data_IF_326402096303
#
_entry.id   IF_326402096303
#
_cell.length_a   1.000
_cell.length_b   1.000
_cell.length_c   1.000
_cell.angle_alpha   90.00
_cell.angle_beta   90.00
_cell.angle_gamma   90.00
#
_symmetry.space_group_name_H-M   'P 1'
#
loop_
_entity.id
_entity.type
_entity.pdbx_description
1 polymer ?
#
# COMPACT_ATOMS: atom_id res chain seq x y z
N UNK A 1 14.68 11.84 5.44
CA UNK A 1 13.41 12.71 5.40
C UNK A 1 12.82 11.37 4.25
N UNK A 2 11.74 10.61 4.45
CA UNK A 2 11.42 9.80 3.76
C UNK A 2 9.95 9.73 3.18
N UNK A 3 9.61 11.08 3.08
CA UNK A 3 8.18 11.88 3.20
C UNK A 3 7.92 11.74 1.24
N UNK A 4 8.48 11.14 0.65
CA UNK A 4 8.49 10.56 -0.74
C UNK A 4 7.58 9.16 -1.05
N UNK A 5 7.87 8.34 -0.41
CA UNK A 5 7.99 7.22 -0.92
C UNK A 5 5.98 6.88 -0.30
N UNK A 6 5.21 7.68 0.63
CA UNK A 6 3.95 7.54 0.54
C UNK A 6 3.20 8.13 -1.13
N UNK A 7 4.29 9.23 -1.26
CA UNK A 7 3.58 9.74 -2.15
C UNK A 7 3.38 8.94 -3.47
N UNK A 8 4.41 8.10 -4.08
CA UNK A 8 4.36 7.29 -4.75
C UNK A 8 3.28 6.16 -4.43
N UNK A 9 3.11 5.82 -3.31
CA UNK A 9 2.42 4.05 -2.93
C UNK A 9 0.80 4.42 -3.32
N UNK A 10 0.71 6.39 -3.03
CA UNK A 10 -0.91 6.82 -2.92
C UNK A 10 -1.49 6.48 -3.92
N UNK A 11 -1.00 6.91 -5.47
CA UNK A 11 -1.92 6.89 -6.69
C UNK A 11 -2.07 5.43 -6.65
N UNK A 12 -0.94 4.15 -6.50
CA UNK A 12 -0.75 3.26 -6.96
C UNK A 12 -1.94 2.25 -6.40
N UNK A 13 -2.33 2.42 -4.95
CA UNK A 13 -3.26 2.06 -4.44
C UNK A 13 -4.56 2.56 -4.41
N UNK A 14 -4.70 4.22 -4.46
CA UNK A 14 -6.04 4.57 -4.77
C UNK A 14 -6.33 4.26 -6.30
N UNK A 15 -5.74 3.61 -7.29
CA UNK A 15 -5.80 3.51 -8.73
C UNK A 15 -6.41 1.72 -8.54
N UNK A 16 -5.91 0.96 -7.31
CA UNK A 16 -6.48 -0.28 -7.13
C UNK A 16 -7.76 -0.71 -7.01
N UNK A 17 -8.84 -1.69 -7.92
CA UNK A 17 -9.94 -1.84 -7.80
C UNK A 17 -10.25 -2.41 -6.68
N UNK A 18 -11.35 -1.92 -5.72
CA UNK A 18 -11.66 -2.74 -4.79
C UNK A 18 -11.04 -2.57 -3.36
N UNK A 19 -10.28 -1.25 -3.47
CA UNK A 19 -9.84 -0.94 -1.94
C UNK A 19 -11.00 0.06 -1.57
N UNK A 20 -11.28 0.02 -0.31
CA UNK A 20 -12.00 1.47 -0.23
C UNK A 20 -11.27 2.17 0.85
N UNK A 21 -10.43 1.98 1.07
CA UNK A 21 -9.73 2.43 2.10
C UNK A 21 -8.33 2.04 2.49
N UNK A 22 -7.27 2.91 2.45
CA UNK A 22 -6.04 2.34 3.18
C UNK A 22 -5.33 3.28 4.00
N UNK A 23 -4.32 2.71 4.95
CA UNK A 23 -3.64 3.73 5.33
C UNK A 23 -2.33 2.53 6.13
N UNK A 24 -1.30 4.03 6.26
CA UNK A 24 0.31 3.09 6.46
C UNK A 24 0.28 3.82 8.11
N UNK A 25 0.98 2.62 8.71
CA UNK A 25 1.51 3.09 10.38
C UNK A 25 2.58 3.75 9.98
N UNK A 26 2.79 4.60 9.62
CA UNK A 26 4.74 5.20 9.76
C UNK A 26 5.15 5.28 11.52
N UNK A 27 4.04 5.16 12.36
CA UNK A 27 4.76 5.23 13.77
C UNK A 27 5.09 3.67 14.28
N UNK A 28 4.66 2.27 13.63
CA UNK A 28 4.96 1.24 13.93
C UNK A 28 6.43 1.15 12.90
N UNK A 29 7.98 0.56 13.45
CA UNK A 29 8.92 0.61 12.84
C UNK A 29 8.84 -0.26 11.37
N UNK A 30 7.86 -1.21 11.22
CA UNK A 30 7.65 -1.84 9.90
C UNK A 30 6.90 -1.53 9.08
N UNK A 31 6.26 -0.25 9.07
CA UNK A 31 5.75 0.66 8.50
C UNK A 31 4.37 -0.50 7.82
N UNK A 32 4.02 -0.38 8.60
CA UNK A 32 2.35 -1.62 8.11
C UNK A 32 0.89 -1.04 7.35
N UNK A 33 0.98 -1.66 6.35
CA UNK A 33 0.44 -1.08 5.20
C UNK A 33 -1.23 -1.71 5.83
N UNK A 34 -1.79 -1.39 5.93
CA UNK A 34 -3.78 -1.45 6.22
C UNK A 34 -4.43 -1.36 4.90
N UNK A 35 -4.98 -2.61 4.38
CA UNK A 35 -5.99 -2.25 3.62
C UNK A 35 -7.10 -2.52 3.66
N UNK A 36 -8.46 -2.07 3.19
CA UNK A 36 -9.60 -2.55 3.43
C UNK A 36 -10.42 -2.41 2.00
N UNK A 37 -11.25 -3.00 1.91
CA UNK A 37 -12.47 -3.41 0.78
C UNK A 37 -13.24 -4.29 0.65
N UNK A 38 -13.95 -4.31 0.27
CA UNK A 38 -15.17 -5.90 -0.56
C UNK A 38 -14.25 -6.81 -0.82
N UNK A 39 -13.57 -6.29 -2.06
CA UNK A 39 -13.52 -7.26 -3.25
C UNK A 39 -11.54 -6.79 -3.87
N UNK A 40 -10.55 -6.48 -2.63
CA UNK A 40 -9.41 -6.22 -2.99
C UNK A 40 -8.60 -7.44 -2.93
N UNK A 41 -7.77 -7.60 -4.43
CA UNK A 41 -7.08 -8.94 -3.85
C UNK A 41 -5.52 -8.33 -3.67
N UNK A 42 -5.12 -9.54 -2.68
CA UNK A 42 -3.85 -9.10 -2.23
C UNK A 42 -2.35 -8.82 -3.06
N UNK A 43 -2.82 -9.84 -4.23
CA UNK A 43 -1.81 -9.97 -5.04
C UNK A 43 -1.84 -8.35 -5.94
N UNK A 44 -3.16 -7.53 -6.32
CA UNK A 44 -3.20 -6.62 -6.94
C UNK A 44 -2.05 -5.19 -5.87
N UNK A 45 -2.51 -5.70 -4.78
CA UNK A 45 -2.23 -4.42 -3.62
C UNK A 45 -0.27 -4.68 -4.22
N UNK A 46 0.12 -5.88 -3.79
CA UNK A 46 1.27 -6.07 -3.56
C UNK A 46 2.35 -5.83 -5.29
N UNK A 47 1.30 -6.16 -6.41
CA UNK A 47 2.01 -5.77 -7.24
C UNK A 47 1.81 -3.92 -7.33
N UNK A 48 0.74 -3.41 -6.85
CA UNK A 48 0.89 -1.79 -6.71
C UNK A 48 2.02 -1.22 -5.81
N UNK A 49 2.15 -1.83 -4.87
CA UNK A 49 3.63 -1.43 -4.47
C UNK A 49 4.66 -1.72 -4.78
N UNK A 50 4.73 -2.78 -5.52
CA UNK A 50 6.41 -3.18 -6.09
C UNK A 50 6.62 -2.74 -6.98
N UNK A 51 5.36 -2.20 -7.80
CA UNK A 51 5.70 -1.34 -8.97
C UNK A 51 6.41 0.01 -9.17
N UNK A 52 6.22 0.49 -7.73
CA UNK A 52 6.85 1.92 -7.46
C UNK A 52 7.80 2.05 -6.19
N UNK A 53 8.95 0.43 -6.40
CA UNK A 53 10.18 0.04 -5.82
C UNK A 53 10.24 -0.32 -4.46
N UNK A 54 9.15 -0.63 -3.71
CA UNK A 54 8.91 -1.67 -2.42
C UNK A 54 8.95 -2.70 -2.46
N UNK A 55 9.05 -3.32 -1.66
CA UNK A 55 9.06 -4.74 -1.54
C UNK A 55 7.91 -4.47 -0.20
N UNK A 56 6.71 -5.83 -0.33
CA UNK A 56 5.69 -5.59 0.98
C UNK A 56 6.07 -6.99 1.14
N UNK A 57 5.78 -7.22 2.32
CA UNK A 57 5.48 -9.12 2.72
C UNK A 57 4.12 -9.33 3.64
N UNK A 58 3.89 -9.90 3.37
CA UNK A 58 2.14 -10.60 4.22
C UNK A 58 3.06 -10.69 5.46
N UNK A 59 1.96 -10.26 6.71
CA UNK A 59 2.23 -10.38 8.16
C UNK A 59 0.77 -11.78 8.23
#
# INVERSE_FOLDING_TARGET
MCNGCLEKVTPQLNNTQGIESWSVDLQNPDKILTVKGSNTNEEDVIAAVNKVGFQIDRV
#
